data_IF_859772492033
#
_entry.id   IF_859772492033
#
_cell.length_a   1.000
_cell.length_b   1.000
_cell.length_c   1.000
_cell.angle_alpha   90.00
_cell.angle_beta   90.00
_cell.angle_gamma   90.00
#
_symmetry.space_group_name_H-M   'P 1'
#
loop_
_entity.id
_entity.type
_entity.pdbx_description
1 polymer ?
#
# COMPACT_ATOMS: atom_id res chain seq x y z
N UNK A 1 -12.76 -3.91 -5.51
CA UNK A 1 -12.01 -5.37 -4.38
C UNK A 1 -10.65 -5.97 -4.65
N UNK A 2 -9.71 -5.27 -4.83
CA UNK A 2 -8.50 -5.39 -4.59
C UNK A 2 -7.51 -4.84 -4.05
N UNK A 3 -6.78 -5.58 -2.94
CA UNK A 3 -5.46 -5.30 -2.45
C UNK A 3 -4.12 -4.54 -3.61
N UNK A 4 -4.06 -3.73 -4.08
CA UNK A 4 -2.50 -3.55 -4.69
C UNK A 4 -1.85 -3.49 -3.73
N UNK A 5 -0.68 -4.09 -4.86
CA UNK A 5 1.17 -3.64 -4.90
C UNK A 5 2.06 -3.12 -5.94
N UNK A 6 2.75 -2.11 -5.43
CA UNK A 6 3.43 -1.97 -6.60
C UNK A 6 4.80 -2.43 -6.51
N UNK A 7 5.85 -2.51 -7.12
CA UNK A 7 7.01 -3.19 -7.52
C UNK A 7 7.76 -2.48 -6.29
N UNK A 8 8.83 -3.11 -5.63
CA UNK A 8 9.73 -2.67 -4.24
C UNK A 8 10.82 -1.47 -5.13
N UNK A 9 10.76 -0.34 -5.33
CA UNK A 9 11.12 0.74 -6.54
C UNK A 9 11.78 2.06 -5.37
N UNK A 10 10.91 2.14 -4.22
CA UNK A 10 11.32 3.29 -3.24
C UNK A 10 12.35 3.21 -2.52
N UNK A 11 13.87 3.60 -2.72
CA UNK A 11 15.37 3.32 -1.65
C UNK A 11 14.71 4.57 -0.41
N UNK A 12 14.76 3.89 0.68
CA UNK A 12 14.88 3.89 2.36
C UNK A 12 15.30 2.98 3.27
N UNK A 13 16.37 3.45 4.34
CA UNK A 13 16.50 2.14 4.90
C UNK A 13 17.25 1.27 4.61
N UNK A 14 18.41 1.69 3.81
CA UNK A 14 19.16 0.27 3.19
C UNK A 14 18.11 -0.61 2.48
N UNK A 15 17.03 -0.03 1.89
CA UNK A 15 15.87 -1.41 1.46
C UNK A 15 14.78 -0.53 0.33
N UNK A 16 14.31 -1.26 -0.50
CA UNK A 16 13.90 -0.78 -1.10
C UNK A 16 12.26 -1.29 -0.75
N UNK A 17 11.17 -0.63 -0.98
CA UNK A 17 9.92 -0.24 -0.35
C UNK A 17 9.16 0.01 -1.62
N UNK A 18 7.92 -1.19 -1.28
CA UNK A 18 6.30 -0.91 -2.29
C UNK A 18 5.59 -0.69 -0.82
N UNK A 19 4.60 0.14 -1.66
CA UNK A 19 3.34 0.89 -1.61
C UNK A 19 2.34 -0.42 -1.61
N UNK A 20 0.92 -0.65 -0.39
CA UNK A 20 0.04 -1.36 -0.35
C UNK A 20 -1.26 -0.59 -0.34
N UNK A 21 -2.32 -0.97 -1.35
CA UNK A 21 -3.77 0.06 -1.49
C UNK A 21 -4.52 -1.26 -1.49
N UNK A 22 -5.45 -0.60 -0.87
CA UNK A 22 -7.04 -0.88 -1.46
C UNK A 22 -7.49 0.42 -2.29
N UNK A 23 -8.22 -0.58 -3.90
CA UNK A 23 -9.63 0.50 -4.43
C UNK A 23 -10.76 1.04 -4.09
N UNK A 24 -10.82 0.27 -2.77
CA UNK A 24 -12.47 0.45 -2.55
C UNK A 24 -12.35 0.95 -0.96
N UNK A 25 -11.79 0.28 0.10
CA UNK A 25 -11.42 0.89 1.82
C UNK A 25 -10.57 1.15 2.41
N UNK A 26 -10.33 1.20 3.38
CA UNK A 26 -9.51 1.21 4.67
C UNK A 26 -9.50 0.21 5.14
N UNK A 27 -11.04 -0.30 5.47
CA UNK A 27 -11.17 -1.70 6.16
C UNK A 27 -10.65 -2.73 5.55
N UNK A 28 -10.51 -3.03 4.21
CA UNK A 28 -9.97 -4.14 3.33
C UNK A 28 -9.14 -4.05 3.52
N UNK A 29 -7.65 -2.85 3.22
CA UNK A 29 -7.02 -2.49 3.33
C UNK A 29 -6.40 -3.53 4.73
N UNK A 30 -6.71 -2.41 5.68
CA UNK A 30 -6.16 -2.76 7.14
C UNK A 30 -6.81 -4.25 7.79
N UNK A 31 -7.77 -5.05 6.93
CA UNK A 31 -7.91 -6.68 6.97
C UNK A 31 -7.22 -7.35 6.46
N UNK A 32 -6.44 -7.12 5.37
CA UNK A 32 -5.02 -7.64 4.16
C UNK A 32 -4.39 -7.48 5.42
N UNK A 33 -3.34 -6.14 5.55
CA UNK A 33 -2.32 -5.96 6.70
C UNK A 33 -2.44 -7.28 7.55
N UNK A 34 -3.46 -6.75 8.18
CA UNK A 34 -3.55 -7.96 9.73
C UNK A 34 -3.78 -8.88 9.37
N UNK A 35 -3.68 -9.80 8.28
CA UNK A 35 -3.98 -11.19 8.24
C UNK A 35 -2.53 -11.74 7.45
N UNK A 36 -1.83 -10.53 6.82
CA UNK A 36 -0.71 -11.10 6.56
C UNK A 36 0.51 -10.11 7.79
N UNK A 37 0.35 -9.92 8.71
CA UNK A 37 1.12 -9.57 9.69
C UNK A 37 1.83 -8.19 10.07
N UNK A 38 1.47 -7.23 8.88
CA UNK A 38 2.17 -6.14 8.53
C UNK A 38 1.58 -4.90 9.92
N UNK A 39 2.58 -4.59 10.19
CA UNK A 39 2.62 -3.76 11.32
C UNK A 39 1.05 -2.55 11.24
N UNK A 40 -0.10 -1.72 11.91
CA UNK A 40 -0.51 -1.00 11.77
C UNK A 40 0.14 0.32 11.78
N UNK A 41 1.56 0.32 12.53
CA UNK A 41 2.32 1.61 12.29
C UNK A 41 2.85 1.95 11.18
N UNK A 42 2.66 0.86 10.20
CA UNK A 42 3.59 0.98 8.97
C UNK A 42 2.07 1.44 7.61
N UNK A 43 1.47 1.99 7.97
CA UNK A 43 0.14 2.65 7.48
C UNK A 43 0.25 4.30 7.28
N UNK A 44 0.92 4.95 6.31
CA UNK A 44 0.56 5.90 5.89
C UNK A 44 -0.56 6.80 5.47
N UNK A 45 -1.87 7.32 6.10
CA UNK A 45 -2.99 7.82 5.55
C UNK A 45 -3.99 6.83 4.82
N UNK A 46 -3.54 6.27 3.47
CA UNK A 46 -4.32 5.39 2.74
C UNK A 46 -3.47 4.41 2.13
N UNK A 47 -2.03 4.60 2.79
CA UNK A 47 -1.40 2.70 2.27
C UNK A 47 -0.74 2.43 2.95
N UNK A 48 -0.08 1.70 3.22
CA UNK A 48 1.12 0.48 3.65
C UNK A 48 2.10 0.80 3.19
N UNK A 49 3.48 1.04 3.76
CA UNK A 49 5.05 0.85 3.55
C UNK A 49 5.22 0.00 3.69
N UNK A 50 5.29 -1.03 2.89
CA UNK A 50 6.17 -2.58 2.55
C UNK A 50 7.67 -2.55 2.07
N UNK A 51 8.61 -3.57 3.58
CA UNK A 51 9.71 -3.58 2.75
C UNK A 51 9.91 -5.02 1.76
N UNK A 52 11.00 -4.75 0.79
CA UNK A 52 11.41 -5.60 -0.38
C UNK A 52 11.35 -7.28 0.05
N UNK A 53 11.58 -7.68 1.62
CA UNK A 53 11.41 -8.67 2.22
C UNK A 53 9.84 -9.04 2.24
N UNK A 54 8.96 -7.96 1.91
CA UNK A 54 7.60 -8.65 2.63
C UNK A 54 7.21 -8.56 0.75
N UNK A 55 7.46 -8.09 0.22
CA UNK A 55 6.58 -7.96 -1.48
C UNK A 55 6.15 -9.57 -1.70
N UNK A 56 7.10 -10.60 -1.77
CA UNK A 56 6.51 -12.05 -2.17
C UNK A 56 5.27 -13.18 -1.90
N UNK A 57 5.48 -12.33 -0.40
CA UNK A 57 4.23 -12.85 0.75
C UNK A 57 3.32 -12.26 0.46
N UNK A 58 3.38 -10.62 0.11
CA UNK A 58 2.03 -10.19 0.09
C UNK A 58 1.27 -10.63 -1.03
N UNK A 59 2.17 -10.36 -2.25
CA UNK A 59 1.46 -11.46 -3.43
C UNK A 59 0.77 -12.47 -3.61
N UNK A 60 1.67 -13.29 -2.67
CA UNK A 60 1.12 -14.90 -2.62
C UNK A 60 0.08 -14.85 -1.62
N UNK A 61 -0.12 -13.69 -0.39
CA UNK A 61 -1.00 -13.58 -0.16
C UNK A 61 -2.66 -12.89 -0.50
N UNK A 62 -2.51 -12.39 -2.08
CA UNK A 62 -3.39 -12.00 -2.66
C UNK A 62 -3.41 -10.80 -2.73
N UNK A 63 -2.36 -9.88 -2.55
CA UNK A 63 -2.04 -8.68 -3.43
C UNK A 63 -2.13 -9.07 -4.83
N UNK A 64 -2.40 -8.39 -5.35
CA UNK A 64 -2.41 -7.83 -6.97
C UNK A 64 -0.97 -6.95 -7.20
N UNK A 65 -0.14 -7.35 -7.53
CA UNK A 65 1.17 -6.86 -8.31
C UNK A 65 0.46 -6.12 -9.69
N UNK A 66 0.76 -4.50 -9.11
CA UNK A 66 0.37 -3.51 -10.32
C UNK A 66 1.55 -2.99 -10.91
N UNK A 67 2.03 -1.79 -11.72
CA UNK A 67 2.44 -0.65 -11.73
C UNK A 67 2.10 -0.08 -10.81
N UNK A 68 3.83 0.82 -10.04
CA UNK A 68 3.34 2.21 -9.37
C UNK A 68 2.36 3.17 -10.20
N UNK A 69 2.81 3.27 -11.09
CA UNK A 69 1.64 4.06 -12.03
C UNK A 69 -0.32 3.67 -12.01
N UNK A 70 -0.33 2.78 -11.75
CA UNK A 70 -1.70 2.01 -11.87
C UNK A 70 -2.16 2.20 -10.88
N UNK A 71 -1.46 1.92 -9.25
CA UNK A 71 -1.43 1.59 -8.20
C UNK A 71 -2.13 3.29 -7.84
N UNK A 72 -1.37 4.32 -8.04
CA UNK A 72 -1.98 5.48 -7.92
C UNK A 72 -3.15 6.28 -8.59
N UNK A 73 -2.80 5.77 -9.99
CA UNK A 73 -4.22 5.62 -10.37
C UNK A 73 -5.65 5.37 -10.12
N UNK A 74 -5.61 4.08 -9.30
CA UNK A 74 -6.50 3.66 -8.77
C UNK A 74 -6.66 4.08 -7.49
N UNK A 75 -5.87 4.52 -6.82
CA UNK A 75 -6.08 5.00 -5.17
C UNK A 75 -6.74 6.03 -5.59
N UNK A 76 -6.55 7.47 -6.50
CA UNK A 76 -6.82 8.47 -6.82
C UNK A 76 -8.91 8.22 -7.35
N UNK A 77 -8.70 7.22 -8.24
CA UNK A 77 -10.33 7.05 -9.00
C UNK A 77 -10.83 6.20 -7.69
N UNK A 78 -10.36 5.77 -6.51
CA UNK A 78 -11.07 5.17 -5.27
C UNK A 78 -12.04 6.38 -4.39
N UNK A 79 -11.21 7.79 -4.40
CA UNK A 79 -11.48 8.66 -3.71
C UNK A 79 -10.83 8.70 -2.53
N UNK A 80 -9.77 7.35 -2.34
CA UNK A 80 -9.17 7.10 -0.90
C UNK A 80 -7.87 8.21 -1.25
N UNK A 81 -7.12 8.51 -1.69
CA UNK A 81 -6.28 9.10 -1.76
C UNK A 81 -5.80 10.40 -1.02
N UNK A 82 -5.22 10.50 0.09
CA UNK A 82 -4.26 11.44 0.38
C UNK A 82 -3.41 12.33 0.69
N UNK A 83 -3.55 13.37 0.19
CA UNK A 83 -2.07 13.88 -0.85
C UNK A 83 -1.21 14.70 -0.13
N UNK A 84 -0.30 14.45 -0.31
CA UNK A 84 1.00 14.58 0.60
C UNK A 84 0.81 16.74 1.59
N UNK A 85 0.25 17.09 0.51
CA UNK A 85 -0.02 18.29 1.28
C UNK A 85 -1.11 18.58 2.52
N UNK A 86 -1.93 17.51 2.49
CA UNK A 86 -3.34 17.17 2.92
C UNK A 86 -2.86 16.65 4.07
N UNK A 87 -1.97 15.78 4.20
CA UNK A 87 -1.28 15.14 5.77
C UNK A 87 -0.95 15.45 6.72
N UNK A 88 -0.50 17.19 6.52
CA UNK A 88 0.04 17.86 7.45
C UNK A 88 -0.92 18.32 8.26
N UNK A 89 -2.17 18.30 7.81
CA UNK A 89 -3.53 19.27 8.73
C UNK A 89 -4.61 18.23 9.02
N UNK A 90 -3.91 16.84 9.37
CA UNK A 90 -4.45 16.21 9.67
C UNK A 90 -3.88 15.89 11.42
#
# INVERSE_FOLDING_TARGET
>A
MTVLIDPPTWPAHDTLWSHLVSDESYAELHAFAARAGVPRRAFDHDHYDVPLARYDELVAAGASAVTGRELVLRLIRSGLRVAQRDKRSI
#
